data_IF_519158813743
#
_entry.id   IF_519158813743
#
_cell.length_a   1.000
_cell.length_b   1.000
_cell.length_c   1.000
_cell.angle_alpha   90.00
_cell.angle_beta   90.00
_cell.angle_gamma   90.00
#
_symmetry.space_group_name_H-M   'P 1'
#
loop_
_entity.id
_entity.type
_entity.pdbx_description
1 polymer ?
#
# COMPACT_ATOMS: atom_id res chain seq x y z
N UNK A 1 -38.76 -11.23 1.48
CA UNK A 1 -38.20 -12.15 2.34
C UNK A 1 -36.70 -11.75 1.56
N UNK A 2 -35.98 -11.45 2.20
CA UNK A 2 -34.38 -10.33 2.26
C UNK A 2 -34.27 -11.69 1.78
N UNK A 3 -33.34 -12.34 1.27
CA UNK A 3 -32.21 -13.46 0.38
C UNK A 3 -31.13 -12.44 0.94
N UNK A 4 -30.54 -12.76 2.04
CA UNK A 4 -28.87 -12.36 2.01
C UNK A 4 -28.01 -13.38 1.26
N UNK A 5 -27.76 -12.80 -0.20
CA UNK A 5 -27.17 -14.14 -0.58
C UNK A 5 -25.67 -14.12 0.08
N UNK A 6 -25.34 -15.17 0.97
CA UNK A 6 -24.30 -15.23 1.30
C UNK A 6 -23.24 -14.95 0.63
N UNK A 7 -22.74 -14.02 0.28
CA UNK A 7 -20.84 -13.68 -0.03
C UNK A 7 -20.40 -14.65 0.31
N UNK A 8 -20.15 -15.23 -0.88
CA UNK A 8 -18.98 -16.12 -1.18
C UNK A 8 -17.52 -15.23 -1.19
N UNK A 9 -16.90 -15.20 0.23
CA UNK A 9 -15.87 -14.84 0.60
C UNK A 9 -14.85 -15.72 0.44
N UNK A 10 -14.72 -15.00 -1.37
CA UNK A 10 -13.19 -15.16 -2.06
C UNK A 10 -12.39 -14.92 -1.30
N UNK A 11 -10.96 -15.15 -1.13
CA UNK A 11 -10.03 -14.66 -0.07
C UNK A 11 -9.48 -13.49 -1.47
N UNK A 12 -9.87 -11.88 -0.50
CA UNK A 12 -9.29 -11.05 -0.90
C UNK A 12 -7.98 -10.36 -0.56
N UNK A 13 -7.17 -9.95 -0.57
CA UNK A 13 -6.08 -8.72 -0.60
C UNK A 13 -6.46 -7.62 0.52
N UNK A 14 -6.86 -7.37 1.61
CA UNK A 14 -6.57 -6.68 2.78
C UNK A 14 -6.63 -4.99 2.28
N UNK A 15 -7.51 -4.22 1.87
CA UNK A 15 -7.05 -2.58 1.84
C UNK A 15 -5.95 -2.06 2.50
N UNK A 16 -4.88 -2.02 1.77
CA UNK A 16 -3.75 -1.45 2.26
C UNK A 16 -2.23 -2.25 2.16
N UNK A 17 -2.88 -3.39 1.82
CA UNK A 17 -1.92 -4.86 1.68
C UNK A 17 -0.83 -4.91 0.21
N UNK A 18 -1.76 -3.96 -0.66
CA UNK A 18 -1.08 -4.00 -2.06
C UNK A 18 -1.05 -2.75 -2.66
N UNK A 19 -0.50 -1.73 -1.98
CA UNK A 19 -1.18 -0.25 -2.26
C UNK A 19 0.81 0.47 -2.99
N UNK A 20 1.56 -0.25 -2.85
CA UNK A 20 2.80 -0.01 -2.81
C UNK A 20 3.12 1.21 -4.42
N UNK A 21 2.28 0.90 -5.37
CA UNK A 21 2.47 2.09 -6.67
C UNK A 21 1.45 2.96 -6.29
N UNK A 22 0.71 3.22 -5.32
CA UNK A 22 -0.16 4.51 -5.04
C UNK A 22 0.93 5.04 -3.93
N UNK A 23 1.12 4.52 -2.94
CA UNK A 23 2.17 5.39 -2.20
C UNK A 23 3.30 5.74 -2.09
N UNK A 24 4.41 5.11 -3.59
CA UNK A 24 5.22 5.91 -4.02
C UNK A 24 4.79 6.51 -5.38
N UNK A 25 3.59 6.96 -5.66
CA UNK A 25 3.58 7.86 -6.58
C UNK A 25 4.19 9.45 -6.38
N UNK A 26 4.55 9.93 -7.20
CA UNK A 26 5.66 10.77 -7.26
C UNK A 26 4.40 11.90 -7.31
N UNK A 27 4.93 13.30 -6.34
CA UNK A 27 4.26 14.20 -6.05
C UNK A 27 4.22 15.14 -7.39
N UNK A 28 3.92 16.05 -8.32
CA UNK A 28 3.74 17.01 -8.74
C UNK A 28 4.36 18.14 -8.07
N UNK A 29 5.19 19.13 -8.99
CA UNK A 29 5.90 20.42 -8.81
C UNK A 29 4.91 21.25 -7.93
N UNK A 30 3.70 21.10 -8.68
CA UNK A 30 2.59 21.71 -7.84
C UNK A 30 1.72 21.56 -6.54
N UNK A 31 1.92 20.37 -6.53
CA UNK A 31 1.51 19.95 -5.28
C UNK A 31 2.66 20.02 -4.21
N UNK A 32 3.74 19.71 -4.33
CA UNK A 32 4.81 19.89 -3.53
C UNK A 32 4.86 21.74 -3.52
N UNK A 33 4.44 22.62 -4.12
CA UNK A 33 4.57 24.32 -3.45
C UNK A 33 3.03 24.59 -2.78
N UNK A 34 2.40 23.56 -2.58
CA UNK A 34 1.18 23.93 -2.20
C UNK A 34 0.83 23.00 -0.74
N UNK A 35 1.94 22.48 -0.51
CA UNK A 35 1.96 21.13 0.16
C UNK A 35 1.41 19.80 0.44
N UNK A 36 0.61 19.92 -1.07
CA UNK A 36 -0.71 18.64 -0.96
C UNK A 36 -0.10 17.06 -1.44
N UNK A 37 1.29 16.81 -0.31
CA UNK A 37 1.89 15.58 -0.43
C UNK A 37 2.53 14.97 0.90
N UNK A 38 2.45 13.90 0.95
CA UNK A 38 3.07 12.88 1.84
C UNK A 38 4.35 12.46 1.75
N UNK A 39 5.18 12.12 2.77
CA UNK A 39 6.91 11.65 2.77
C UNK A 39 6.72 10.32 2.81
N UNK A 40 6.63 9.15 2.17
CA UNK A 40 6.78 8.00 2.11
C UNK A 40 8.27 7.77 2.51
N UNK A 41 8.44 6.50 3.80
CA UNK A 41 9.80 6.25 4.02
C UNK A 41 10.05 4.73 4.26
N UNK A 42 10.52 3.86 2.83
CA UNK A 42 10.62 2.71 2.74
C UNK A 42 11.98 2.22 3.47
N UNK A 43 11.60 1.24 4.43
CA UNK A 43 12.74 0.40 5.06
C UNK A 43 12.82 -0.56 4.93
N UNK A 44 14.36 -1.64 4.24
CA UNK A 44 14.62 -3.03 3.81
C UNK A 44 15.62 -2.84 4.70
N UNK A 45 15.28 -4.29 5.52
CA UNK A 45 16.48 -5.62 6.08
C UNK A 45 17.02 -6.00 5.14
N UNK A 46 18.29 -5.56 4.81
CA UNK A 46 19.73 -6.75 4.26
C UNK A 46 20.29 -7.32 5.19
N UNK A 47 19.59 -8.35 5.39
CA UNK A 47 19.93 -9.49 6.29
C UNK A 47 20.90 -10.50 5.55
N UNK A 48 22.30 -10.02 5.80
CA UNK A 48 23.55 -10.62 5.05
C UNK A 48 23.23 -12.09 6.17
N UNK A 49 22.61 -13.24 5.46
CA UNK A 49 22.97 -14.78 5.87
C UNK A 49 24.47 -14.70 6.64
N UNK A 50 24.97 -15.04 7.69
CA UNK A 50 25.60 -15.32 8.10
C UNK A 50 26.01 -16.63 8.17
N UNK A 51 26.09 -17.08 6.79
CA UNK A 51 26.03 -18.71 6.66
C UNK A 51 27.58 -19.40 8.11
N UNK A 52 27.71 -19.57 8.85
CA UNK A 52 28.40 -19.87 9.92
C UNK A 52 27.83 -21.36 10.41
#
# INVERSE_FOLDING_TARGET
>A
MRQREEDKQIPTVAPGMDDDEELNEKATKEEIVHGDYTKVVTLSFDEVDPST
#
